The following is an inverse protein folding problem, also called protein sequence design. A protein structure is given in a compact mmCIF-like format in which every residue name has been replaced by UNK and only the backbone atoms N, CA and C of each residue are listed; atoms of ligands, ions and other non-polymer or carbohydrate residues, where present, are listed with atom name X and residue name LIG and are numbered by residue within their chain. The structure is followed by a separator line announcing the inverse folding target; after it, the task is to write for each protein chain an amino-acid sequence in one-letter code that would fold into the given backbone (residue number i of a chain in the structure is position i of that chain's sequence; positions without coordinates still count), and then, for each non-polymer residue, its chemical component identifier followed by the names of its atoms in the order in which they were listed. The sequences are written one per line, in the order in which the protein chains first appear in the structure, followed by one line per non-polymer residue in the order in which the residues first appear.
data_IF_831060240711
#
_entry.id   IF_831060240711
#
_cell.length_a   1.000
_cell.length_b   1.000
_cell.length_c   1.000
_cell.angle_alpha   90.00
_cell.angle_beta   90.00
_cell.angle_gamma   90.00
#
_symmetry.space_group_name_H-M   'P 1'
#
loop_
_entity.id
_entity.type
_entity.pdbx_description
1 polymer ?
#
# COMPACT_ATOMS: atom_id res chain seq x y z
N UNK A 1 19.98 37.41 11.52
CA UNK A 1 20.47 36.57 10.50
C UNK A 1 19.15 35.80 10.30
N UNK A 2 19.21 35.74 9.00
CA UNK A 2 18.43 35.16 7.95
C UNK A 2 18.46 33.61 8.04
N UNK A 3 17.76 32.75 8.52
CA UNK A 3 17.84 31.76 8.07
C UNK A 3 17.33 31.19 6.52
N UNK A 4 18.03 30.91 5.68
CA UNK A 4 17.73 30.51 4.03
C UNK A 4 17.41 28.72 4.49
N UNK A 5 16.30 28.96 4.30
CA UNK A 5 15.66 27.33 3.90
C UNK A 5 16.16 26.52 2.42
N UNK A 6 17.00 25.26 2.50
CA UNK A 6 17.36 24.86 1.51
C UNK A 6 15.99 24.22 0.75
N UNK A 7 15.72 24.96 -0.85
CA UNK A 7 14.82 24.06 -1.39
C UNK A 7 15.09 22.76 -1.82
N UNK A 8 14.80 21.44 -0.85
CA UNK A 8 14.62 20.24 -1.50
C UNK A 8 13.90 19.98 -2.58
N UNK A 9 14.56 19.15 -3.85
CA UNK A 9 14.24 18.69 -4.84
C UNK A 9 12.77 17.88 -4.72
N UNK A 10 11.77 18.36 -4.75
CA UNK A 10 10.75 17.60 -4.92
C UNK A 10 10.07 16.69 -6.15
N UNK A 11 10.80 15.74 -6.49
CA UNK A 11 10.11 14.85 -7.28
C UNK A 11 8.30 14.63 -7.58
N UNK A 12 7.79 15.00 -8.75
CA UNK A 12 6.58 14.80 -8.38
C UNK A 12 6.14 12.88 -9.57
N UNK A 13 5.36 11.76 -7.95
CA UNK A 13 5.38 11.11 -8.91
C UNK A 13 3.47 11.43 -9.36
N UNK A 14 3.00 11.37 -10.42
CA UNK A 14 2.29 11.17 -10.94
C UNK A 14 0.87 10.03 -10.26
N UNK A 15 -0.10 10.18 -9.70
CA UNK A 15 -1.05 9.22 -9.32
C UNK A 15 -2.14 10.12 -10.01
N UNK A 16 -2.95 8.95 -10.93
CA UNK A 16 -4.41 9.56 -11.33
C UNK A 16 -5.85 9.58 -10.40
N UNK A 17 -5.56 9.97 -9.54
CA UNK A 17 -6.91 10.01 -8.48
C UNK A 17 -6.92 11.57 -7.25
N UNK A 18 -8.16 12.32 -7.84
CA UNK A 18 -7.68 13.61 -7.49
C UNK A 18 -7.36 14.22 -5.86
N UNK A 19 -7.51 12.99 -4.86
CA UNK A 19 -7.46 13.61 -3.35
C UNK A 19 -6.36 13.43 -2.54
N UNK A 20 -5.28 12.30 -3.40
CA UNK A 20 -4.17 12.66 -2.51
C UNK A 20 -3.19 12.90 -2.62
N UNK A 21 -2.41 13.89 -2.50
CA UNK A 21 -0.74 13.83 -2.78
C UNK A 21 0.23 13.34 -1.71
N UNK A 22 1.10 11.67 -2.28
CA UNK A 22 2.16 11.62 -1.72
C UNK A 22 3.05 12.07 -2.30
N UNK A 23 3.86 12.62 -1.13
CA UNK A 23 5.30 12.91 -1.46
C UNK A 23 6.16 12.65 -0.41
N UNK A 24 7.51 11.88 -0.75
CA UNK A 24 8.08 11.92 0.11
C UNK A 24 9.55 12.38 0.38
N UNK A 25 10.05 13.24 1.90
CA UNK A 25 10.47 13.56 2.20
C UNK A 25 11.70 13.01 2.82
N UNK A 26 13.03 13.53 2.25
CA UNK A 26 14.12 12.69 2.57
C UNK A 26 15.12 13.65 3.90
N UNK A 27 14.58 12.99 5.54
CA UNK A 27 15.16 13.39 6.41
C UNK A 27 16.00 12.40 6.97
N UNK A 28 17.35 13.02 6.88
CA UNK A 28 18.58 11.75 7.64
C UNK A 28 18.94 10.54 7.09
N UNK A 29 18.67 10.19 5.65
CA UNK A 29 18.61 9.22 4.86
C UNK A 29 17.49 8.12 5.03
N UNK A 30 16.38 8.28 5.49
CA UNK A 30 15.34 7.54 6.05
C UNK A 30 14.52 7.84 5.04
N UNK A 31 13.31 7.59 4.22
CA UNK A 31 12.69 8.07 3.13
C UNK A 31 10.76 7.97 4.62
N UNK A 32 11.02 9.32 4.99
CA UNK A 32 9.44 9.60 5.58
C UNK A 32 8.12 9.92 4.81
N UNK A 33 7.24 9.28 4.62
CA UNK A 33 5.73 9.38 3.86
C UNK A 33 5.44 10.54 4.49
N UNK A 34 4.73 11.08 3.95
CA UNK A 34 3.88 12.60 4.19
C UNK A 34 3.07 12.96 3.86
N UNK A 35 1.75 12.09 4.08
CA UNK A 35 0.17 12.34 3.89
C UNK A 35 -0.84 13.25 4.12
N UNK A 36 -1.02 14.19 2.95
CA UNK A 36 -1.39 16.08 3.58
C UNK A 36 -2.73 15.02 3.20
N UNK A 37 -4.41 14.85 4.15
CA UNK A 37 -5.35 15.13 4.00
C UNK A 37 -6.17 16.37 3.99
N UNK A 38 -6.79 16.88 2.44
CA UNK A 38 -7.53 17.98 2.27
C UNK A 38 -9.00 17.25 2.69
N UNK A 39 -9.64 18.79 2.82
CA UNK A 39 -11.16 18.96 3.33
C UNK A 39 -11.87 18.24 4.35
N UNK A 40 -10.86 17.48 5.40
CA UNK A 40 -11.32 16.98 6.55
C UNK A 40 -12.15 17.66 7.49
N UNK A 41 -13.75 17.19 7.66
CA UNK A 41 -14.10 17.92 8.38
C UNK A 41 -14.17 18.29 10.03
N UNK A 42 -13.87 19.27 10.77
CA UNK A 42 -13.64 20.25 11.50
C UNK A 42 -13.98 18.89 13.28
N UNK A 43 -15.16 18.11 13.07
CA UNK A 43 -15.76 17.50 13.76
C UNK A 43 -15.27 16.24 13.74
N UNK A 44 -14.71 15.53 12.53
CA UNK A 44 -13.40 14.40 12.77
C UNK A 44 -12.59 15.28 13.08
N UNK A 45 -11.63 15.71 13.15
CA UNK A 45 -11.10 16.33 13.75
C UNK A 45 -10.38 16.30 14.82
N UNK A 46 -11.47 17.05 15.92
CA UNK A 46 -11.99 16.92 16.79
C UNK A 46 -12.19 15.39 17.77
N UNK A 47 -12.90 14.94 17.05
CA UNK A 47 -13.15 12.88 17.38
C UNK A 47 -11.46 12.86 17.74
N UNK A 48 -10.88 12.73 16.67
CA UNK A 48 -9.48 12.10 16.62
C UNK A 48 -8.45 12.88 17.30
N UNK A 49 -8.71 14.09 17.74
CA UNK A 49 -7.46 14.77 18.81
C UNK A 49 -8.37 14.24 20.35
N UNK A 50 -9.41 14.09 20.55
CA UNK A 50 -10.16 13.44 21.77
C UNK A 50 -9.84 11.78 21.52
N UNK A 51 -10.02 10.79 20.72
CA UNK A 51 -9.10 10.19 21.16
C UNK A 51 -7.79 9.12 21.25
N UNK A 52 -6.95 10.22 20.69
CA UNK A 52 -5.48 10.46 20.85
C UNK A 52 -5.42 11.00 22.42
N UNK A 53 -5.84 11.63 22.72
CA UNK A 53 -6.15 11.81 24.36
C UNK A 53 -6.22 10.90 25.15
N UNK A 54 -7.51 9.96 24.86
CA UNK A 54 -8.07 8.66 25.75
C UNK A 54 -6.83 7.37 25.48
N UNK A 55 -6.19 7.61 24.25
CA UNK A 55 -5.27 6.26 24.34
C UNK A 55 -3.93 6.75 24.65
N UNK A 56 -3.76 8.39 25.23
CA UNK A 56 -2.05 8.47 25.69
C UNK A 56 -0.97 8.63 24.44
N UNK A 57 -2.12 9.58 23.46
CA UNK A 57 -0.76 8.86 22.07
C UNK A 57 -0.83 10.65 21.82
N UNK A 58 0.23 10.78 20.47
CA UNK A 58 0.25 12.14 19.90
C UNK A 58 -1.27 11.94 18.82
N UNK A 59 -1.73 12.87 18.14
CA UNK A 59 -2.24 13.14 17.32
C UNK A 59 -2.10 11.95 16.03
N UNK A 60 -0.88 12.37 15.60
CA UNK A 60 -0.01 11.80 14.64
C UNK A 60 0.23 10.23 14.91
N UNK A 61 0.43 9.81 15.93
CA UNK A 61 0.88 8.52 16.39
C UNK A 61 -0.65 7.91 16.55
N UNK A 62 -1.97 8.82 16.90
CA UNK A 62 -3.25 7.78 16.53
C UNK A 62 -3.17 7.31 15.43
N UNK A 63 -3.26 8.88 14.26
CA UNK A 63 -3.91 8.67 12.83
C UNK A 63 -2.78 7.51 12.27
N UNK A 64 -1.20 7.21 12.45
CA UNK A 64 -0.43 6.01 12.25
C UNK A 64 -0.89 4.86 12.62
N UNK A 65 -1.60 4.61 14.08
CA UNK A 65 -1.86 3.35 14.45
C UNK A 65 -3.20 3.21 13.87
N UNK A 66 -4.04 3.93 13.67
CA UNK A 66 -5.55 3.79 12.57
C UNK A 66 -5.34 3.24 11.25
N UNK A 67 -4.51 4.00 10.55
CA UNK A 67 -4.34 3.54 9.24
C UNK A 67 -3.26 1.93 9.05
N UNK A 68 -2.53 1.16 10.26
CA UNK A 68 -1.34 0.53 9.90
C UNK A 68 -2.72 -0.66 10.13
N UNK A 69 -3.55 -0.33 11.91
CA UNK A 69 -4.70 -1.49 12.02
C UNK A 69 -5.76 -1.37 10.69
N UNK A 70 -6.18 -0.47 10.21
CA UNK A 70 -6.99 -0.65 8.89
C UNK A 70 -6.28 -1.67 7.77
N UNK A 71 -5.26 -1.18 7.36
CA UNK A 71 -4.69 -1.62 6.85
C UNK A 71 -4.17 -3.25 6.92
N UNK A 72 -3.53 -3.35 8.31
CA UNK A 72 -3.26 -4.94 8.37
C UNK A 72 -4.27 -5.63 8.40
N UNK A 73 -5.94 -5.09 9.04
CA UNK A 73 -7.34 -5.51 9.04
C UNK A 73 -7.43 -6.34 7.64
N UNK A 74 -7.45 -5.28 6.68
CA UNK A 74 -7.59 -5.51 5.38
C UNK A 74 -6.77 -6.61 4.29
N UNK A 75 -5.49 -6.18 4.99
CA UNK A 75 -4.23 -8.06 4.13
C UNK A 75 -4.87 -8.48 5.02
N UNK A 76 -4.88 -9.01 6.14
CA UNK A 76 -6.03 -10.20 7.14
C UNK A 76 -6.83 -10.79 6.41
N UNK A 77 -8.23 -10.10 5.92
CA UNK A 77 -9.45 -9.54 5.18
C UNK A 77 -9.16 -10.68 3.93
N UNK A 78 -8.15 -9.78 2.98
CA UNK A 78 -7.80 -10.29 1.97
C UNK A 78 -6.94 -11.74 1.76
N UNK A 79 -6.35 -12.36 2.68
CA UNK A 79 -5.81 -13.65 3.24
C UNK A 79 -6.42 -14.46 3.14
N UNK A 80 -7.78 -14.37 3.80
CA UNK A 80 -8.73 -15.56 4.40
C UNK A 80 -9.47 -15.70 3.25
N UNK A 81 -9.48 -14.23 2.08
CA UNK A 81 -10.54 -14.91 0.93
C UNK A 81 -9.50 -14.85 0.33
N UNK A 82 -8.16 -14.97 -0.28
CA UNK A 82 -7.03 -15.55 -1.14
C UNK A 82 -7.32 -17.44 -0.19
N UNK A 83 -7.31 -17.78 0.93
CA UNK A 83 -7.19 -18.97 1.54
C UNK A 83 -8.64 -19.78 0.82
N UNK A 84 -9.83 -18.86 1.00
CA UNK A 84 -11.00 -20.01 0.42
C UNK A 84 -10.62 -19.90 -0.71
N UNK A 85 -10.39 -19.16 -1.79
CA UNK A 85 -10.25 -18.96 -3.52
C UNK A 85 -9.52 -20.27 -3.95
N UNK A 86 -8.17 -20.32 -3.11
CA UNK A 86 -7.29 -21.60 -3.50
C UNK A 86 -7.40 -22.71 -3.22
N UNK A 87 -8.05 -22.83 -1.69
CA UNK A 87 -8.87 -24.13 -1.43
C UNK A 87 -10.35 -24.35 -2.24
N UNK A 88 -11.11 -23.30 -2.81
CA UNK A 88 -11.80 -23.79 -3.59
C UNK A 88 -10.93 -24.76 -5.10
N UNK A 89 -10.38 -23.70 -5.33
CA UNK A 89 -9.50 -24.37 -6.83
C UNK A 89 -8.84 -25.30 -6.72
N UNK A 90 -7.97 -25.79 -5.41
CA UNK A 90 -7.38 -27.13 -5.19
C UNK A 90 -8.66 -28.28 -4.97
N UNK A 91 -9.99 -27.93 -4.41
CA UNK A 91 -10.44 -29.26 -4.37
C UNK A 91 -11.43 -29.37 -6.04
N UNK A 92 -11.30 -27.88 -7.05
CA UNK A 92 -12.30 -28.33 -8.09
C UNK A 92 -10.69 -28.73 -9.30
N UNK A 93 -9.62 -28.60 -9.02
CA UNK A 93 -8.29 -29.09 -9.46
C UNK A 93 -7.81 -30.56 -9.20
N UNK A 94 -8.59 -31.31 -7.82
CA UNK A 94 -8.06 -32.56 -7.38
C UNK A 94 -8.37 -33.58 -8.25
N UNK A 95 -7.14 -34.38 -9.11
CA UNK A 95 -7.24 -35.69 -10.07
C UNK A 95 -6.41 -35.11 -11.04
N UNK A 96 -6.61 -33.80 -11.23
CA UNK A 96 -6.16 -33.23 -12.43
C UNK A 96 -4.81 -33.37 -13.13
N UNK A 97 -3.96 -33.61 -13.76
CA UNK A 97 -2.30 -33.86 -13.62
C UNK A 97 -2.09 -32.47 -14.20
N UNK A 98 -1.33 -31.32 -13.57
CA UNK A 98 -0.91 -30.53 -13.78
C UNK A 98 0.29 -30.67 -14.16
N UNK A 99 1.05 -30.01 -15.50
CA UNK A 99 2.22 -29.65 -16.00
C UNK A 99 3.24 -28.76 -14.92
N UNK A 100 4.42 -29.48 -14.73
CA UNK A 100 5.12 -28.53 -13.39
C UNK A 100 5.05 -27.08 -14.13
N UNK A 101 5.37 -26.39 -13.13
CA UNK A 101 5.47 -24.78 -13.90
C UNK A 101 6.79 -24.70 -14.84
N UNK A 102 7.93 -25.42 -13.87
CA UNK A 102 8.78 -24.91 -14.49
C UNK A 102 9.38 -25.36 -16.33
N UNK A 103 8.51 -26.56 -16.43
CA UNK A 103 8.17 -26.84 -18.14
C UNK A 103 7.76 -26.12 -18.92
N UNK A 104 6.87 -25.37 -18.35
CA UNK A 104 5.96 -24.29 -18.74
C UNK A 104 6.50 -23.03 -19.30
N UNK A 105 7.41 -22.85 -18.24
CA UNK A 105 8.39 -21.25 -18.16
C UNK A 105 9.67 -21.84 -19.29
N UNK A 106 9.91 -22.88 -19.59
CA UNK A 106 10.66 -23.51 -20.37
C UNK A 106 10.55 -23.77 -21.84
N UNK A 107 9.33 -23.99 -21.96
CA UNK A 107 8.72 -24.10 -23.10
C UNK A 107 8.41 -22.53 -23.84
N UNK A 108 8.06 -21.79 -22.93
CA UNK A 108 8.00 -20.32 -23.43
C UNK A 108 9.05 -19.53 -23.72
N UNK A 109 9.99 -20.04 -22.74
CA UNK A 109 11.39 -19.27 -23.34
C UNK A 109 12.16 -20.14 -24.92
N UNK A 110 11.79 -21.35 -25.02
CA UNK A 110 12.31 -21.86 -25.45
C UNK A 110 11.01 -21.87 -27.28
N UNK A 111 10.55 -21.48 -27.09
CA UNK A 111 9.49 -21.43 -28.03
C UNK A 111 9.25 -19.54 -28.68
N UNK A 112 10.18 -19.41 -28.25
CA UNK A 112 11.37 -17.68 -28.51
C UNK A 112 10.13 -17.07 -29.33
N UNK A 113 9.78 -15.98 -28.86
CA UNK A 113 8.56 -14.64 -29.25
C UNK A 113 8.69 -14.72 -31.37
N UNK A 114 7.69 -15.43 -32.03
CA UNK A 114 7.63 -15.82 -32.79
C UNK A 114 7.05 -13.60 -32.89
N UNK A 115 7.74 -13.07 -33.32
CA UNK A 115 7.85 -11.93 -34.14
C UNK A 115 6.93 -11.88 -35.21
N UNK A 116 5.88 -12.31 -35.67
CA UNK A 116 5.03 -12.45 -36.93
C UNK A 116 3.62 -11.62 -36.72
N UNK A 117 3.57 -10.15 -36.86
CA UNK A 117 2.58 -9.86 -37.56
C UNK A 117 2.89 -8.60 -37.93
#
# INVERSE_FOLDING_TARGET
MRKTWDRGNVSKIACASTICHHYAINVGGKPMAAINVRQLGDDVVKRLKQRASLNNRSLEGEICHILECVTNDHMEAKRITFLEVSGRLRKKTRGRKQTSAELLVREDRNCGHRDGF
#
